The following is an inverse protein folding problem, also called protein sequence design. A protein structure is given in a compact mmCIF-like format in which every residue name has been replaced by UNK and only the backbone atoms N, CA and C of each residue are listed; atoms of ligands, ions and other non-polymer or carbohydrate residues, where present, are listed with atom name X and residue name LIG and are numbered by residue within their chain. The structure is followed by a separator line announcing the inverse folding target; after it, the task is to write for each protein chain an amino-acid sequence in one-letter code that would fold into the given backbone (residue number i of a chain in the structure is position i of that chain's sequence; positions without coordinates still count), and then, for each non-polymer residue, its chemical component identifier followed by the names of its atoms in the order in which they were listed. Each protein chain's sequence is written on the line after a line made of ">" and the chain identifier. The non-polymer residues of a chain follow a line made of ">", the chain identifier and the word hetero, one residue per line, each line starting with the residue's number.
data_IF_614419212393
#
_entry.id   IF_614419212393
#
_cell.length_a   1.000
_cell.length_b   1.000
_cell.length_c   1.000
_cell.angle_alpha   90.00
_cell.angle_beta   90.00
_cell.angle_gamma   90.00
#
_symmetry.space_group_name_H-M   'P 1'
#
loop_
_entity.id
_entity.type
_entity.pdbx_description
1 polymer ?
#
# COMPACT_ATOMS: atom_id res chain seq x y z
N UNK A 1 4.99 -4.63 -40.35
CA UNK A 1 5.67 -4.83 -39.09
C UNK A 1 5.76 -3.97 -37.92
N UNK A 2 5.96 -2.92 -37.80
CA UNK A 2 5.53 -1.54 -36.84
C UNK A 2 4.69 -1.51 -36.04
N UNK A 3 3.25 -2.45 -36.10
CA UNK A 3 2.33 -2.73 -35.36
C UNK A 3 2.90 -3.51 -34.28
N UNK A 4 3.21 -4.59 -34.87
CA UNK A 4 3.50 -5.74 -34.00
C UNK A 4 4.62 -5.86 -32.84
N UNK A 5 5.15 -4.66 -32.74
CA UNK A 5 6.51 -4.52 -31.84
C UNK A 5 5.94 -3.60 -30.91
N UNK A 6 4.96 -2.57 -31.39
CA UNK A 6 4.41 -1.62 -30.91
C UNK A 6 3.33 -2.24 -29.32
N UNK A 7 2.74 -3.28 -30.16
CA UNK A 7 1.87 -4.27 -29.54
C UNK A 7 2.26 -4.69 -28.11
N UNK A 8 3.61 -5.52 -28.71
CA UNK A 8 4.67 -5.96 -28.02
C UNK A 8 4.94 -5.46 -26.48
N UNK A 9 5.46 -4.05 -27.09
CA UNK A 9 5.80 -2.72 -26.28
C UNK A 9 4.88 -2.74 -24.95
N UNK A 10 3.70 -2.42 -25.86
CA UNK A 10 2.51 -2.23 -24.77
C UNK A 10 2.13 -3.75 -24.10
N UNK A 11 2.14 -4.69 -24.43
CA UNK A 11 1.96 -6.00 -23.43
C UNK A 11 3.18 -6.23 -22.28
N UNK A 12 4.86 -5.48 -22.76
CA UNK A 12 5.48 -5.60 -21.67
C UNK A 12 5.20 -4.52 -20.67
N UNK A 13 4.52 -3.44 -21.33
CA UNK A 13 4.79 -2.35 -20.07
C UNK A 13 3.37 -2.90 -19.19
N UNK A 14 2.49 -3.68 -19.50
CA UNK A 14 1.09 -4.09 -18.95
C UNK A 14 1.67 -5.36 -17.90
N UNK A 15 2.49 -6.28 -18.13
CA UNK A 15 2.75 -7.48 -17.23
C UNK A 15 3.97 -6.08 -16.13
N UNK A 16 5.27 -5.51 -16.78
CA UNK A 16 5.76 -4.59 -15.35
C UNK A 16 4.70 -3.55 -14.62
N UNK A 17 3.83 -3.40 -14.71
CA UNK A 17 2.84 -2.52 -14.04
C UNK A 17 1.79 -3.64 -13.06
N UNK A 18 1.77 -4.68 -13.58
CA UNK A 18 1.20 -5.63 -13.11
C UNK A 18 2.43 -6.19 -11.60
N UNK A 19 3.24 -6.17 -11.99
CA UNK A 19 4.46 -7.06 -10.79
C UNK A 19 4.51 -5.65 -9.75
N UNK A 20 4.73 -4.02 -10.87
CA UNK A 20 4.91 -3.45 -9.66
C UNK A 20 3.49 -3.45 -8.84
N UNK A 21 2.05 -3.46 -9.06
CA UNK A 21 1.06 -3.78 -8.32
C UNK A 21 1.49 -4.94 -7.21
N UNK A 22 2.20 -5.69 -7.70
CA UNK A 22 1.75 -7.24 -6.55
C UNK A 22 2.70 -6.86 -5.59
N UNK A 23 4.11 -6.13 -5.83
CA UNK A 23 5.07 -5.64 -4.81
C UNK A 23 4.45 -4.59 -3.86
N UNK A 24 3.75 -3.80 -4.86
CA UNK A 24 2.98 -2.28 -3.58
C UNK A 24 2.40 -3.24 -2.65
N UNK A 25 1.65 -4.56 -3.08
CA UNK A 25 0.38 -4.81 -2.27
C UNK A 25 0.90 -5.66 -0.85
N UNK A 26 2.26 -6.13 -1.44
CA UNK A 26 3.40 -7.05 -0.66
C UNK A 26 3.66 -5.93 0.54
N UNK A 27 4.03 -5.50 0.17
CA UNK A 27 4.47 -3.48 1.01
C UNK A 27 3.67 -3.31 2.01
N UNK A 28 2.60 -2.95 1.45
CA UNK A 28 0.86 -2.78 2.27
C UNK A 28 0.51 -3.27 2.78
N UNK A 29 0.81 -4.60 2.63
CA UNK A 29 0.85 -6.16 4.11
C UNK A 29 1.84 -6.29 5.08
N UNK A 30 2.91 -5.77 4.42
CA UNK A 30 3.90 -5.82 5.56
C UNK A 30 3.89 -4.34 6.27
N UNK A 31 3.32 -3.40 5.97
CA UNK A 31 3.26 -2.02 6.43
C UNK A 31 2.22 -1.99 7.70
N UNK A 32 1.61 -2.81 7.31
CA UNK A 32 0.23 -3.16 8.58
C UNK A 32 0.51 -4.17 9.00
N UNK A 33 1.16 -5.29 8.74
CA UNK A 33 1.55 -6.21 9.97
C UNK A 33 2.71 -5.56 11.18
N UNK A 34 3.60 -4.79 10.61
CA UNK A 34 4.33 -3.79 11.34
C UNK A 34 3.73 -2.92 12.70
N UNK A 35 2.45 -2.41 11.96
CA UNK A 35 2.24 -1.26 12.57
C UNK A 35 0.88 -1.93 13.97
N UNK A 36 0.93 -3.48 13.20
CA UNK A 36 -0.42 -4.23 14.41
C UNK A 36 0.33 -4.30 15.28
N UNK A 37 1.98 -5.08 15.39
CA UNK A 37 3.43 -5.73 16.35
C UNK A 37 3.16 -4.31 17.07
N UNK A 38 3.79 -3.56 16.70
CA UNK A 38 3.85 -1.87 17.47
C UNK A 38 2.95 -1.76 18.42
N UNK A 39 1.50 -1.89 18.20
CA UNK A 39 0.17 -1.58 19.04
C UNK A 39 0.00 -2.70 20.07
N UNK A 40 0.96 -4.18 19.64
CA UNK A 40 0.24 -5.19 20.27
C UNK A 40 1.86 -5.30 21.71
N UNK A 41 2.93 -4.29 21.03
CA UNK A 41 3.67 -4.53 21.56
C UNK A 41 3.63 -2.81 23.30
N UNK A 42 3.35 -2.37 22.80
CA UNK A 42 2.95 -1.08 23.26
C UNK A 42 1.71 -1.09 24.45
N UNK A 43 0.75 -1.86 23.85
CA UNK A 43 -0.75 -2.26 24.74
C UNK A 43 0.32 -3.44 26.14
N UNK A 44 0.84 -4.23 25.55
CA UNK A 44 1.74 -5.54 26.30
C UNK A 44 2.53 -4.41 27.57
N UNK A 45 3.31 -3.67 27.44
CA UNK A 45 4.35 -2.62 28.32
C UNK A 45 2.86 -1.51 28.63
N UNK A 46 1.94 -0.93 27.96
CA UNK A 46 1.28 0.02 28.97
C UNK A 46 -0.21 -0.40 29.47
N UNK A 47 -0.74 -1.43 28.99
CA UNK A 47 -1.85 -1.56 29.10
C UNK A 47 -2.73 -1.43 28.02
N UNK A 48 -3.97 -2.07 27.69
CA UNK A 48 -4.82 -1.42 26.46
C UNK A 48 -5.75 -0.52 26.97
N UNK A 49 -5.72 0.39 26.68
CA UNK A 49 -7.17 1.53 27.13
C UNK A 49 -9.30 0.71 26.56
N UNK A 50 -9.48 1.00 27.98
CA UNK A 50 -11.04 0.42 27.14
C UNK A 50 -12.03 0.77 26.25
N UNK A 51 -12.25 0.02 25.59
CA UNK A 51 -13.28 0.40 24.65
C UNK A 51 -12.53 -0.05 22.96
N UNK A 52 -13.14 1.26 22.36
CA UNK A 52 -12.71 1.19 20.52
C UNK A 52 -11.24 2.14 20.55
N UNK A 53 -10.37 1.50 19.45
CA UNK A 53 -9.23 2.42 18.98
C UNK A 53 -10.00 3.80 18.71
N UNK A 54 -9.41 4.99 19.34
CA UNK A 54 -9.57 6.21 19.16
C UNK A 54 -8.71 6.78 19.09
N UNK A 55 -8.26 7.31 17.68
CA UNK A 55 -6.56 8.28 17.87
C UNK A 55 -6.92 9.63 18.66
N UNK A 56 -7.91 10.28 18.58
CA UNK A 56 -8.67 11.34 19.37
C UNK A 56 -8.34 11.66 21.03
N UNK A 57 -8.79 10.49 21.15
CA UNK A 57 -9.02 10.39 22.73
C UNK A 57 -7.57 9.91 23.55
N UNK A 58 -7.74 11.15 24.19
CA UNK A 58 -6.41 11.12 25.36
C UNK A 58 -5.69 10.18 25.91
N UNK A 59 -6.91 9.09 26.09
CA UNK A 59 -5.97 7.20 26.58
C UNK A 59 -5.54 6.74 25.62
N UNK A 60 -5.68 7.40 24.47
CA UNK A 60 -4.51 6.76 22.99
C UNK A 60 -3.40 7.22 22.59
N UNK A 61 -3.45 8.73 23.25
CA UNK A 61 -2.38 9.67 23.04
C UNK A 61 -0.76 8.80 22.49
N UNK A 62 -0.67 8.24 23.68
CA UNK A 62 0.57 7.56 23.84
C UNK A 62 1.28 6.53 22.54
N UNK A 63 -0.05 5.70 22.53
CA UNK A 63 -0.07 4.89 21.47
C UNK A 63 -0.01 5.39 19.70
N UNK A 64 -0.77 6.26 19.68
CA UNK A 64 -0.47 7.04 18.61
C UNK A 64 0.97 8.02 18.34
N UNK A 65 1.23 8.84 19.58
CA UNK A 65 2.83 8.97 19.16
C UNK A 65 4.25 7.87 18.64
N UNK A 66 4.00 6.97 19.70
CA UNK A 66 4.55 5.62 19.77
C UNK A 66 4.56 5.04 17.82
N UNK A 67 3.26 4.76 17.16
CA UNK A 67 3.00 4.54 16.13
C UNK A 67 2.99 4.94 14.94
N UNK A 68 3.58 6.58 15.33
CA UNK A 68 3.30 7.97 14.29
C UNK A 68 4.20 7.26 13.19
N UNK A 69 5.40 7.07 12.66
CA UNK A 69 6.25 6.53 12.03
C UNK A 69 5.78 5.42 11.17
N UNK A 70 5.43 4.22 11.83
CA UNK A 70 4.63 3.46 11.18
C UNK A 70 3.25 3.27 10.40
N UNK A 71 2.86 4.67 11.11
CA UNK A 71 1.37 4.86 10.53
C UNK A 71 1.98 5.50 8.98
N UNK A 72 3.05 6.19 9.15
CA UNK A 72 3.07 7.06 8.13
C UNK A 72 3.55 6.30 6.92
N UNK A 73 4.92 5.21 6.90
CA UNK A 73 4.94 3.85 6.24
C UNK A 73 3.72 3.50 5.71
N UNK A 74 2.80 3.02 6.56
CA UNK A 74 2.13 2.53 6.03
C UNK A 74 0.78 3.08 4.88
N UNK A 75 0.64 4.57 5.45
CA UNK A 75 0.07 4.85 4.42
C UNK A 75 0.95 5.54 3.08
N UNK A 76 2.06 5.82 2.97
CA UNK A 76 2.80 5.66 1.78
C UNK A 76 2.24 4.58 1.18
N UNK A 77 2.62 3.36 1.87
CA UNK A 77 2.41 2.30 1.04
C UNK A 77 1.35 2.03 0.45
N UNK A 78 0.10 2.46 0.93
CA UNK A 78 -1.22 2.74 0.17
C UNK A 78 -1.44 3.87 -0.67
N UNK A 79 -0.56 4.49 -0.53
CA UNK A 79 -0.52 5.70 -2.06
C UNK A 79 0.50 5.23 -3.24
N UNK A 80 1.51 4.62 -2.79
CA UNK A 80 2.06 3.19 -3.73
C UNK A 80 1.02 2.20 -4.22
N UNK A 81 0.58 1.59 -3.94
CA UNK A 81 -0.32 0.67 -4.48
C UNK A 81 -1.57 1.40 -5.45
N UNK A 82 -2.29 2.46 -5.20
CA UNK A 82 -3.51 3.26 -5.52
C UNK A 82 -2.35 3.77 -6.73
N UNK A 83 -0.94 3.98 -7.00
CA UNK A 83 -0.83 4.29 -8.15
C UNK A 83 0.24 3.59 -8.97
N UNK A 84 0.12 2.31 -8.31
CA UNK A 84 0.68 1.01 -9.22
C UNK A 84 -0.72 0.32 -10.07
N UNK A 85 -1.60 0.21 -9.51
CA UNK A 85 -2.85 0.06 -9.71
C UNK A 85 -3.36 0.92 -10.99
N UNK A 86 -3.87 2.34 -10.74
CA UNK A 86 -3.72 3.45 -11.89
C UNK A 86 -2.70 3.13 -12.80
N UNK A 87 -1.74 3.16 -12.90
CA UNK A 87 -0.24 2.79 -14.00
C UNK A 87 -0.78 1.61 -14.57
N UNK A 88 -1.20 0.77 -14.05
CA UNK A 88 -2.23 -0.59 -14.96
C UNK A 88 -3.39 -0.38 -15.74
N UNK A 89 -4.27 0.08 -14.76
CA UNK A 89 -5.14 0.30 -15.78
C UNK A 89 -5.04 1.30 -16.49
N UNK A 90 -4.01 2.31 -16.96
CA UNK A 90 -3.39 2.87 -17.95
C UNK A 90 -3.04 2.24 -19.09
N UNK A 91 -2.08 1.39 -18.48
CA UNK A 91 -1.59 0.33 -19.38
C UNK A 91 -2.27 -0.43 -20.50
N UNK A 92 -3.21 -1.16 -19.60
CA UNK A 92 -4.27 -2.14 -20.07
C UNK A 92 -5.01 -1.41 -21.41
N UNK A 93 -5.81 0.03 -21.08
CA UNK A 93 -6.40 1.12 -21.69
C UNK A 93 -5.71 1.71 -23.11
N UNK A 94 -4.36 1.15 -23.16
CA UNK A 94 -3.17 1.93 -23.93
C UNK A 94 -3.30 0.53 -24.76
N UNK A 95 -3.21 -0.50 -24.50
CA UNK A 95 -3.08 -2.00 -25.07
C UNK A 95 -4.51 -2.00 -25.99
N UNK A 96 -5.87 -2.09 -25.14
CA UNK A 96 -7.00 -2.15 -25.83
C UNK A 96 -7.34 -0.99 -26.98
N UNK A 97 -6.77 -0.11 -26.67
CA UNK A 97 -6.66 1.24 -28.11
C UNK A 97 -5.99 0.67 -28.99
N UNK A 98 -4.73 -0.28 -29.04
CA UNK A 98 -3.78 -0.66 -30.17
C UNK A 98 -3.91 -2.49 -30.81
N UNK A 99 -5.37 -2.08 -30.41
CA UNK A 99 -6.15 -3.48 -30.64
C UNK A 99 -6.85 -3.17 -32.06
#
# INVERSE_FOLDING_TARGET
>A
MKNFEKTKQLMERVARAGIDLVEAERGLRQARAEIRAMYDTYFRAHGRPEGNFNPYAEAFRGVVEFTAAANERRDLARRQVYNARRRLESAVRALGRAK
#
